data_IF_447178916947
#
_entry.id   IF_447178916947
#
_cell.length_a   1.000
_cell.length_b   1.000
_cell.length_c   1.000
_cell.angle_alpha   90.00
_cell.angle_beta   90.00
_cell.angle_gamma   90.00
#
_symmetry.space_group_name_H-M   'P 1'
#
loop_
_entity.id
_entity.type
_entity.pdbx_description
1 polymer ?
#
# COMPACT_ATOMS: atom_id res chain seq x y z
N UNK A 1 -22.82 -15.96 -6.18
CA UNK A 1 -22.02 -14.59 -5.42
C UNK A 1 -22.62 -13.60 -5.68
N UNK A 2 -23.48 -12.86 -4.92
CA UNK A 2 -24.15 -11.58 -5.33
C UNK A 2 -22.91 -10.65 -6.15
N UNK A 3 -23.20 -9.67 -6.08
CA UNK A 3 -22.00 -8.44 -6.46
C UNK A 3 -21.73 -7.63 -5.71
N UNK A 4 -22.19 -7.20 -4.79
CA UNK A 4 -22.21 -6.35 -3.47
C UNK A 4 -20.98 -7.56 -2.84
N UNK A 5 -21.76 -8.37 -2.73
CA UNK A 5 -20.92 -9.31 -1.71
C UNK A 5 -19.29 -9.82 -2.33
N UNK A 6 -19.61 -9.61 -3.72
CA UNK A 6 -18.12 -10.16 -3.73
C UNK A 6 -16.79 -8.35 -4.26
N UNK A 7 -17.48 -7.45 -3.69
CA UNK A 7 -16.61 -5.80 -4.03
C UNK A 7 -16.74 -6.20 -2.01
N UNK A 8 -17.48 -6.68 -1.43
CA UNK A 8 -17.06 -6.64 -0.15
C UNK A 8 -15.90 -7.46 0.88
N UNK A 9 -15.77 -8.96 0.03
CA UNK A 9 -15.22 -9.66 0.01
C UNK A 9 -13.84 -8.91 -0.54
N UNK A 10 -13.49 -8.74 -1.46
CA UNK A 10 -12.70 -7.84 -2.05
C UNK A 10 -11.71 -6.30 -1.45
N UNK A 11 -12.87 -5.75 -1.01
CA UNK A 11 -12.25 -4.57 0.16
C UNK A 11 -11.95 -5.44 1.20
N UNK A 12 -12.38 -6.04 2.00
CA UNK A 12 -12.17 -6.71 3.24
C UNK A 12 -10.31 -7.18 3.25
N UNK A 13 -10.22 -7.75 2.04
CA UNK A 13 -9.06 -8.46 1.63
C UNK A 13 -7.98 -7.21 1.73
N UNK A 14 -8.34 -6.36 0.60
CA UNK A 14 -7.26 -4.88 0.61
C UNK A 14 -7.48 -4.28 1.40
N UNK A 15 -7.93 -4.71 2.57
CA UNK A 15 -7.87 -3.90 4.11
C UNK A 15 -7.27 -4.61 5.36
N UNK A 16 -7.00 -5.73 4.67
CA UNK A 16 -6.41 -7.03 5.85
C UNK A 16 -7.35 -7.20 6.54
N UNK A 17 -8.79 -7.19 6.95
CA UNK A 17 -9.30 -7.61 8.07
C UNK A 17 -10.14 -8.91 8.12
N UNK A 18 -9.82 -9.87 8.92
CA UNK A 18 -10.83 -11.42 9.01
C UNK A 18 -12.17 -11.57 8.64
N UNK A 19 -13.12 -11.98 8.50
CA UNK A 19 -14.38 -12.01 8.26
C UNK A 19 -15.25 -12.02 9.12
N UNK A 20 -14.58 -12.37 11.12
CA UNK A 20 -14.72 -11.99 12.16
C UNK A 20 -14.98 -10.62 12.79
N UNK A 21 -14.02 -9.82 11.89
CA UNK A 21 -14.48 -8.62 12.00
C UNK A 21 -15.15 -7.87 11.29
N UNK A 22 -14.71 -8.12 10.13
CA UNK A 22 -16.96 -7.64 9.38
C UNK A 22 -17.73 -8.18 9.63
N UNK A 23 -17.88 -9.40 10.32
CA UNK A 23 -19.07 -10.07 10.66
C UNK A 23 -19.52 -9.36 11.85
N UNK A 24 -18.35 -8.91 12.88
CA UNK A 24 -18.93 -7.78 13.65
C UNK A 24 -19.08 -6.38 13.79
N UNK A 25 -18.73 -6.11 12.67
CA UNK A 25 -18.87 -4.27 12.18
C UNK A 25 -20.45 -4.26 11.69
N UNK A 26 -21.11 -5.50 11.38
CA UNK A 26 -22.39 -5.94 10.74
C UNK A 26 -23.09 -6.13 11.89
N UNK A 27 -22.65 -6.45 12.77
CA UNK A 27 -23.58 -6.98 13.98
C UNK A 27 -24.32 -8.76 13.97
N UNK A 28 -23.88 -9.65 13.29
CA UNK A 28 -23.55 -10.92 12.57
C UNK A 28 -22.12 -11.72 13.64
N UNK A 29 -22.68 -13.12 13.30
CA UNK A 29 -21.96 -14.48 13.68
C UNK A 29 -20.77 -14.40 12.88
N UNK A 30 -19.81 -14.73 12.92
CA UNK A 30 -18.44 -15.05 11.90
C UNK A 30 -19.08 -16.07 11.17
N UNK A 31 -19.78 -17.46 11.46
CA UNK A 31 -20.30 -18.44 11.18
C UNK A 31 -21.51 -17.89 10.02
N UNK A 32 -22.07 -17.21 10.63
CA UNK A 32 -23.58 -16.67 9.48
C UNK A 32 -22.92 -15.74 8.45
N UNK A 33 -22.17 -14.76 8.96
CA UNK A 33 -21.21 -14.07 8.04
C UNK A 33 -20.26 -15.48 6.56
N UNK A 34 -19.97 -16.34 6.89
CA UNK A 34 -19.44 -17.33 6.11
C UNK A 34 -20.00 -18.21 5.52
N UNK A 35 -21.42 -18.28 6.05
CA UNK A 35 -22.55 -19.24 5.49
C UNK A 35 -23.38 -17.57 3.80
N UNK A 36 -23.43 -16.71 4.30
CA UNK A 36 -24.17 -15.72 3.37
C UNK A 36 -22.94 -15.95 2.14
N UNK A 37 -21.30 -15.14 2.46
CA UNK A 37 -20.65 -15.20 1.30
C UNK A 37 -20.47 -16.43 1.02
N UNK A 38 -20.81 -17.84 1.14
CA UNK A 38 -20.73 -18.59 0.94
C UNK A 38 -21.88 -19.57 0.01
N UNK A 39 -22.70 -18.33 -0.30
CA UNK A 39 -23.94 -18.74 -0.65
C UNK A 39 -25.07 -19.73 -0.30
N UNK A 40 -24.69 -20.30 1.23
CA UNK A 40 -25.33 -21.36 1.64
C UNK A 40 -26.63 -20.47 2.72
N UNK A 41 -26.73 -19.26 2.86
CA UNK A 41 -27.71 -18.33 3.32
C UNK A 41 -27.97 -17.60 2.44
N UNK A 42 -29.67 -17.17 2.71
CA UNK A 42 -29.73 -15.96 1.79
C UNK A 42 -29.58 -14.84 2.66
N UNK A 43 -29.10 -13.67 1.43
CA UNK A 43 -28.60 -12.51 2.22
C UNK A 43 -30.00 -11.56 2.42
N UNK A 44 -30.83 -11.45 3.57
CA UNK A 44 -31.79 -10.40 4.59
C UNK A 44 -31.59 -9.12 3.44
N UNK A 45 -32.37 -8.54 3.41
CA UNK A 45 -32.37 -6.40 3.02
C UNK A 45 -31.38 -5.56 4.21
N UNK A 46 -32.04 -6.02 5.41
CA UNK A 46 -31.70 -5.47 6.41
C UNK A 46 -29.77 -5.48 6.55
N UNK A 47 -29.18 -7.12 5.95
CA UNK A 47 -28.04 -7.11 6.13
C UNK A 47 -27.11 -6.65 4.80
N UNK A 48 -27.84 -6.45 4.13
CA UNK A 48 -27.67 -5.98 2.65
C UNK A 48 -27.07 -4.41 2.89
N UNK A 49 -28.11 -3.70 3.11
CA UNK A 49 -28.06 -2.21 3.71
C UNK A 49 -26.48 -1.84 4.56
N UNK A 50 -26.39 -2.88 5.86
CA UNK A 50 -25.30 -3.06 6.91
C UNK A 50 -24.42 -3.01 5.74
N UNK A 51 -23.83 -4.10 4.91
CA UNK A 51 -22.52 -4.11 4.16
C UNK A 51 -22.54 -2.79 3.21
N UNK A 52 -23.73 -2.34 2.69
CA UNK A 52 -23.65 -1.38 1.74
C UNK A 52 -22.92 -0.12 2.66
N UNK A 53 -23.42 -0.09 3.72
CA UNK A 53 -22.92 1.14 4.38
C UNK A 53 -21.39 0.97 5.19
N UNK A 54 -21.12 -0.54 5.91
CA UNK A 54 -19.95 -0.47 5.77
C UNK A 54 -18.76 -0.30 4.79
N UNK A 55 -18.74 -0.68 3.37
CA UNK A 55 -18.56 -0.44 2.53
C UNK A 55 -18.45 0.97 1.68
N UNK A 56 -18.70 1.56 1.68
CA UNK A 56 -19.01 3.48 2.02
C UNK A 56 -17.73 3.94 3.28
N UNK A 57 -18.06 3.34 4.01
CA UNK A 57 -17.26 3.87 5.51
C UNK A 57 -15.60 2.77 5.39
N UNK A 58 -15.40 2.11 4.62
CA UNK A 58 -13.92 1.50 4.17
C UNK A 58 -13.77 2.73 3.15
N UNK A 59 -14.54 3.54 2.08
CA UNK A 59 -13.71 3.93 0.96
C UNK A 59 -13.30 5.42 1.75
N UNK A 60 -13.99 6.17 2.11
CA UNK A 60 -14.12 7.19 3.28
C UNK A 60 -12.26 7.49 3.82
N UNK A 61 -12.47 6.30 4.37
CA UNK A 61 -11.03 5.82 4.94
C UNK A 61 -10.08 5.69 4.48
N UNK A 62 -10.05 5.16 3.22
CA UNK A 62 -9.07 4.66 2.08
C UNK A 62 -8.56 6.32 1.01
N UNK A 63 -9.41 7.02 1.05
CA UNK A 63 -9.37 8.26 0.45
C UNK A 63 -8.65 8.90 1.85
N UNK A 64 -9.18 9.23 2.94
CA UNK A 64 -8.10 10.00 3.67
C UNK A 64 -7.00 9.37 4.32
N UNK A 65 -6.55 8.09 4.17
CA UNK A 65 -5.17 7.57 4.06
C UNK A 65 -4.78 8.02 2.94
N UNK A 66 -5.00 8.16 2.14
CA UNK A 66 -3.91 8.45 0.53
C UNK A 66 -3.65 9.97 0.54
N UNK A 67 -4.81 10.26 0.87
CA UNK A 67 -4.58 12.57 0.85
C UNK A 67 -3.27 12.57 2.10
N UNK A 68 -3.56 12.04 3.39
CA UNK A 68 -2.38 12.11 4.26
C UNK A 68 -0.76 11.49 3.92
N UNK A 69 -0.83 9.78 3.20
CA UNK A 69 0.36 10.00 2.52
C UNK A 69 1.02 10.70 1.71
N UNK A 70 -0.02 11.34 1.17
CA UNK A 70 0.43 12.39 0.02
C UNK A 70 1.48 13.97 0.48
N UNK A 71 0.56 13.91 1.62
CA UNK A 71 0.38 15.38 2.55
C UNK A 71 2.25 15.20 3.04
N UNK A 72 2.48 13.56 3.66
CA UNK A 72 3.54 13.16 4.29
C UNK A 72 4.71 13.05 3.33
N UNK A 73 4.92 12.60 2.37
CA UNK A 73 5.93 12.51 1.13
C UNK A 73 6.01 13.66 0.99
N UNK A 74 4.88 14.93 0.74
CA UNK A 74 5.04 16.29 0.20
C UNK A 74 6.45 16.76 1.60
N UNK A 75 5.96 16.42 2.53
CA UNK A 75 6.75 17.17 3.72
C UNK A 75 8.08 15.98 3.85
N UNK A 76 8.31 15.02 3.17
CA UNK A 76 9.21 14.13 3.37
C UNK A 76 10.29 15.06 2.08
N UNK A 77 10.02 15.01 0.87
CA UNK A 77 11.05 15.76 -0.06
C UNK A 77 11.20 17.45 0.20
N UNK A 78 10.40 17.91 1.35
CA UNK A 78 10.91 19.31 1.57
C UNK A 78 11.84 19.20 2.44
N UNK A 79 11.69 18.47 3.85
CA UNK A 79 13.17 17.94 4.44
C UNK A 79 14.17 17.63 3.96
N UNK A 80 14.03 16.71 2.68
CA UNK A 80 15.34 16.11 1.86
C UNK A 80 16.02 17.27 1.38
N UNK A 81 15.42 18.60 0.50
CA UNK A 81 16.04 19.47 -0.01
C UNK A 81 16.51 20.51 0.87
N UNK A 82 16.13 20.29 1.83
CA UNK A 82 16.28 21.97 3.00
C UNK A 82 17.87 20.82 4.22
N UNK A 83 17.45 19.72 3.83
CA UNK A 83 18.89 18.85 4.17
C UNK A 83 19.85 18.73 3.54
N UNK A 84 19.52 18.56 2.51
CA UNK A 84 20.69 18.71 0.92
C UNK A 84 21.23 20.17 1.17
N UNK A 85 20.49 21.21 1.04
CA UNK A 85 21.12 22.75 1.27
C UNK A 85 21.69 23.04 2.21
N UNK A 86 21.50 22.31 3.66
CA UNK A 86 22.41 22.36 4.72
C UNK A 86 23.84 21.66 4.62
N UNK A 87 23.21 20.61 4.11
CA UNK A 87 24.96 19.88 3.62
C UNK A 87 26.12 20.50 2.59
N UNK A 88 24.96 21.33 1.94
CA UNK A 88 25.93 21.89 0.55
C UNK A 88 26.77 23.39 1.38
N UNK A 89 26.34 23.88 2.14
CA UNK A 89 26.17 24.89 2.86
C UNK A 89 27.54 24.45 3.96
N UNK A 90 27.40 23.65 4.94
CA UNK A 90 28.15 23.04 5.91
C UNK A 90 29.53 22.60 4.81
N UNK A 91 29.30 21.59 4.04
CA UNK A 91 30.25 21.06 3.00
C UNK A 91 31.28 22.76 2.32
N UNK A 92 30.61 23.80 2.15
CA UNK A 92 31.53 24.77 1.59
C UNK A 92 32.16 25.15 2.91
N UNK A 93 31.49 25.74 4.05
CA UNK A 93 32.15 26.19 4.95
C UNK A 93 33.09 24.99 6.01
N UNK A 94 33.66 23.97 5.56
CA UNK A 94 34.53 22.93 6.28
C UNK A 94 35.60 23.33 4.44
N UNK A 95 35.40 23.97 3.21
CA UNK A 95 36.10 23.84 2.59
C UNK A 95 36.50 22.39 1.68
N UNK A 96 35.63 21.73 2.14
CA UNK A 96 35.57 20.23 1.19
C UNK A 96 35.04 20.95 -0.43
N UNK A 97 35.64 21.12 -1.13
CA UNK A 97 35.50 21.37 -2.87
C UNK A 97 34.85 19.81 -2.82
N UNK A 98 33.44 19.65 -3.71
CA UNK A 98 33.47 17.94 -3.73
C UNK A 98 33.95 18.04 -4.76
N UNK A 99 35.52 17.11 -4.70
CA UNK A 99 35.59 16.37 -6.32
C UNK A 99 34.74 15.43 -6.79
N UNK A 100 34.42 15.31 -8.14
CA UNK A 100 33.17 14.23 -8.21
C UNK A 100 34.20 13.08 -8.82
N UNK A 101 34.38 12.05 -7.51
CA UNK A 101 34.68 10.77 -7.67
C UNK A 101 34.14 10.16 -8.73
N UNK A 102 34.72 9.77 -9.87
CA UNK A 102 34.15 9.04 -11.00
C UNK A 102 34.79 7.92 -10.46
N UNK A 103 33.67 6.71 -10.10
CA UNK A 103 33.19 5.47 -10.19
C UNK A 103 34.30 4.86 -11.69
N UNK A 104 35.06 4.61 -12.14
CA UNK A 104 35.23 3.89 -12.88
C UNK A 104 34.83 2.15 -12.88
N UNK A 105 34.13 1.92 -13.06
CA UNK A 105 33.20 0.61 -13.21
C UNK A 105 34.48 -0.18 -14.14
N UNK A 106 35.32 -1.51 -13.59
CA UNK A 106 35.83 -2.11 -14.65
C UNK A 106 34.89 -3.00 -16.08
N UNK A 107 35.22 -2.73 -17.10
CA UNK A 107 34.51 -3.57 -18.25
C UNK A 107 35.12 -5.04 -18.11
N UNK A 108 34.26 -6.09 -17.87
CA UNK A 108 34.03 -6.95 -17.92
C UNK A 108 34.96 -7.54 -19.36
N UNK A 109 36.12 -7.89 -19.31
CA UNK A 109 36.40 -8.49 -20.63
C UNK A 109 35.92 -9.71 -20.64
N UNK A 110 34.90 -10.09 -22.17
CA UNK A 110 34.41 -11.53 -21.98
C UNK A 110 35.09 -12.02 -22.91
N UNK A 111 36.23 -13.11 -22.33
CA UNK A 111 36.63 -13.97 -22.44
C UNK A 111 35.61 -15.27 -22.75
N UNK A 112 35.56 -15.23 -24.72
CA UNK A 112 34.83 -16.57 -25.29
C UNK A 112 36.09 -17.60 -25.73
N UNK A 113 36.50 -18.73 -24.76
CA UNK A 113 37.08 -19.55 -25.80
C UNK A 113 36.63 -21.16 -25.15
N UNK A 114 36.31 -21.92 -26.09
CA UNK A 114 36.02 -22.75 -26.45
C UNK A 114 36.39 -23.33 -27.82
N UNK A 115 37.86 -24.44 -27.82
CA UNK A 115 36.93 -25.18 -28.84
C UNK A 115 36.77 -26.75 -27.99
N UNK A 116 36.11 -27.59 -28.65
CA UNK A 116 36.24 -28.57 -29.38
C UNK A 116 37.65 -29.78 -28.73
N UNK A 117 37.82 -30.65 -28.22
CA UNK A 117 37.40 -32.04 -28.96
C UNK A 117 36.15 -32.80 -27.42
#
# INVERSE_FOLDING_TARGET
MSELLSEVEGRRLQVGLSQRAVARAIGISQPHYSKVVGGLANLPKELEERLVVWLQAQDRGSVERYVAVGVEAARIRELAASIEKQLRELNRLLGVASTPRRRRVPSATRSRQRPAV
#
